data_IF_239489292553
#
_entry.id   IF_239489292553
#
_cell.length_a   1.000
_cell.length_b   1.000
_cell.length_c   1.000
_cell.angle_alpha   90.00
_cell.angle_beta   90.00
_cell.angle_gamma   90.00
#
_symmetry.space_group_name_H-M   'P 1'
#
loop_
_entity.id
_entity.type
_entity.pdbx_description
1 polymer ?
#
# COMPACT_ATOMS: atom_id res chain seq x y z
N UNK A 1 18.00 -2.81 46.92
CA UNK A 1 17.49 -1.53 45.99
C UNK A 1 16.09 -1.75 45.65
N UNK A 2 15.24 -0.91 45.84
CA UNK A 2 14.07 -0.74 45.48
C UNK A 2 13.76 -1.54 44.09
N UNK A 3 12.88 -2.80 43.60
CA UNK A 3 12.72 -2.86 42.19
C UNK A 3 11.94 -1.97 42.13
N UNK A 4 12.36 -1.27 40.88
CA UNK A 4 11.51 -0.19 39.89
C UNK A 4 9.79 -1.09 39.38
N UNK A 5 8.53 -1.20 39.88
CA UNK A 5 7.71 -1.83 39.35
C UNK A 5 7.00 -0.60 38.18
N UNK A 6 7.13 -1.72 37.25
CA UNK A 6 6.68 -1.56 35.65
C UNK A 6 5.51 -1.96 35.42
N UNK A 7 4.85 -0.99 34.91
CA UNK A 7 3.20 -1.21 33.60
C UNK A 7 3.14 -0.94 32.60
N UNK A 8 2.57 -1.92 31.87
CA UNK A 8 2.06 -1.52 30.64
C UNK A 8 0.33 -1.37 30.37
N UNK A 9 0.10 -0.41 29.54
CA UNK A 9 -0.54 0.06 29.00
C UNK A 9 -0.18 0.61 28.07
N UNK A 10 -0.58 0.52 26.74
CA UNK A 10 -0.58 1.12 25.23
C UNK A 10 0.85 1.96 24.86
N UNK A 11 1.81 1.64 26.72
CA UNK A 11 2.74 2.29 26.91
C UNK A 11 3.16 2.16 28.23
N UNK A 12 4.29 2.29 28.19
CA UNK A 12 5.23 2.15 30.12
C UNK A 12 4.93 3.26 31.07
N UNK A 13 4.32 2.76 32.34
CA UNK A 13 4.31 3.54 33.14
C UNK A 13 4.87 2.86 34.53
N UNK A 14 5.12 3.93 35.42
CA UNK A 14 5.92 2.99 37.32
C UNK A 14 4.71 4.28 38.35
N UNK A 15 5.10 3.89 39.47
CA UNK A 15 4.09 4.13 40.18
C UNK A 15 5.45 4.97 41.77
N UNK A 16 6.46 4.92 41.14
CA UNK A 16 7.72 5.71 41.72
C UNK A 16 7.62 7.67 41.86
N UNK A 17 8.29 8.06 43.01
CA UNK A 17 7.97 9.45 42.96
C UNK A 17 6.51 10.18 42.74
N UNK A 18 5.25 9.36 43.23
CA UNK A 18 4.50 9.95 42.93
C UNK A 18 3.61 9.70 41.17
N UNK A 19 3.83 8.81 40.64
CA UNK A 19 3.49 8.04 39.29
C UNK A 19 2.76 7.75 39.29
N UNK A 20 1.78 7.91 38.40
CA UNK A 20 0.93 7.10 38.08
C UNK A 20 0.72 6.40 37.06
N UNK A 21 -0.26 5.19 37.35
CA UNK A 21 -0.68 3.67 36.89
C UNK A 21 -1.86 3.96 36.61
N UNK A 22 -2.26 3.74 35.14
CA UNK A 22 -3.48 3.87 34.64
C UNK A 22 -4.53 2.37 35.02
N UNK A 23 -5.64 2.65 35.16
CA UNK A 23 -6.25 1.37 35.61
C UNK A 23 -6.24 0.63 34.52
N UNK A 24 -6.26 -0.44 35.01
CA UNK A 24 -5.83 -1.90 33.72
C UNK A 24 -4.68 -1.70 33.28
N UNK A 25 -3.77 -1.20 33.96
CA UNK A 25 -2.28 -1.25 33.11
C UNK A 25 -1.14 -3.07 33.79
N UNK A 26 -0.81 -3.79 33.25
CA UNK A 26 -0.15 -4.78 33.80
C UNK A 26 0.51 -4.49 34.55
N UNK A 27 1.36 -4.91 35.37
CA UNK A 27 3.12 -5.21 35.71
C UNK A 27 3.56 -6.10 34.66
N UNK A 28 4.75 -5.85 34.85
CA UNK A 28 5.84 -7.15 33.77
C UNK A 28 6.97 -6.68 34.84
N UNK A 29 7.89 -7.85 34.73
CA UNK A 29 9.33 -8.20 35.29
C UNK A 29 10.21 -7.38 34.29
N UNK A 30 11.15 -6.76 35.25
CA UNK A 30 12.68 -6.08 34.74
C UNK A 30 13.10 -6.40 33.59
N UNK A 31 13.34 -7.72 34.11
CA UNK A 31 13.36 -8.50 32.10
C UNK A 31 12.42 -8.88 31.08
N UNK A 32 11.07 -8.47 31.29
CA UNK A 32 10.03 -8.56 30.39
C UNK A 32 10.10 -6.97 29.61
N UNK A 33 10.19 -5.74 30.73
CA UNK A 33 10.44 -4.27 30.14
C UNK A 33 12.22 -4.48 29.16
N UNK A 34 13.23 -4.95 29.66
CA UNK A 34 14.16 -5.03 28.94
C UNK A 34 14.13 -5.94 27.56
N UNK A 35 13.77 -6.74 27.46
CA UNK A 35 13.31 -7.91 26.26
C UNK A 35 12.41 -6.92 25.39
N UNK A 36 11.17 -6.33 25.87
CA UNK A 36 10.68 -4.78 24.69
C UNK A 36 11.54 -3.60 24.56
N UNK A 37 12.04 -3.14 24.99
CA UNK A 37 13.16 -2.02 24.50
C UNK A 37 14.20 -2.78 23.77
N UNK A 38 14.92 -3.82 23.90
CA UNK A 38 15.18 -4.50 22.49
C UNK A 38 15.04 -4.54 21.60
N UNK A 39 13.83 -5.18 21.58
CA UNK A 39 12.78 -5.55 20.15
C UNK A 39 12.35 -4.53 19.72
N UNK A 40 12.08 -2.97 20.53
CA UNK A 40 11.41 -2.09 20.11
C UNK A 40 13.10 -1.15 19.05
N UNK A 41 14.00 -1.54 19.43
CA UNK A 41 15.19 -1.27 19.20
C UNK A 41 16.05 -1.88 17.88
N UNK A 42 15.31 -3.14 17.71
CA UNK A 42 15.56 -3.47 16.37
C UNK A 42 14.29 -3.64 15.83
N UNK A 43 13.75 -2.26 15.45
CA UNK A 43 12.03 -2.40 15.13
C UNK A 43 11.32 -2.91 15.05
N UNK A 44 10.89 -3.98 16.20
CA UNK A 44 9.70 -4.12 16.12
C UNK A 44 8.87 -3.13 16.90
N UNK A 45 7.63 -3.79 16.90
CA UNK A 45 6.36 -2.93 17.40
C UNK A 45 5.69 -3.57 19.25
N UNK A 46 5.60 -2.65 20.13
CA UNK A 46 5.32 -3.04 21.45
C UNK A 46 3.56 -3.38 21.35
N UNK A 47 2.73 -4.04 20.98
CA UNK A 47 1.57 -4.17 21.17
C UNK A 47 0.62 -5.12 22.47
N UNK A 48 -0.64 -4.76 22.87
CA UNK A 48 -0.82 -5.73 23.34
C UNK A 48 -1.42 -6.85 22.93
N UNK A 49 -1.45 -7.77 23.77
CA UNK A 49 -2.14 -9.24 23.35
C UNK A 49 -3.59 -8.72 23.83
N UNK A 50 -4.44 -9.92 24.02
CA UNK A 50 -5.68 -9.87 24.15
C UNK A 50 -6.05 -10.06 25.50
N UNK A 51 -5.28 -10.50 26.21
CA UNK A 51 -5.20 -9.96 27.67
C UNK A 51 -4.62 -8.78 28.16
N UNK A 52 -4.28 -7.78 27.53
CA UNK A 52 -3.44 -6.75 27.77
C UNK A 52 -2.07 -6.52 27.80
N UNK A 53 -1.19 -7.95 27.35
CA UNK A 53 -0.01 -8.50 28.31
C UNK A 53 1.17 -7.82 26.71
N UNK A 54 2.14 -6.67 27.10
CA UNK A 54 2.91 -6.51 26.03
C UNK A 54 3.48 -7.37 25.10
N UNK A 55 3.58 -7.98 24.15
CA UNK A 55 4.25 -8.80 22.70
C UNK A 55 4.90 -7.88 21.93
N UNK A 56 6.32 -8.48 21.29
CA UNK A 56 6.99 -7.71 20.32
C UNK A 56 5.61 -8.62 19.13
N UNK A 57 6.00 -7.78 18.58
CA UNK A 57 5.35 -7.92 16.62
C UNK A 57 6.29 -6.99 15.72
N UNK A 58 6.75 -8.00 14.59
CA UNK A 58 7.16 -7.11 13.69
C UNK A 58 6.45 -6.22 12.56
N UNK A 59 7.48 -5.45 12.39
CA UNK A 59 6.58 -4.15 11.87
C UNK A 59 5.64 -4.31 10.91
N UNK A 60 4.53 -3.45 10.45
CA UNK A 60 3.78 -3.28 9.40
C UNK A 60 4.12 -3.54 8.61
N UNK A 61 4.12 -4.40 7.50
CA UNK A 61 4.75 -4.78 6.47
C UNK A 61 4.43 -3.99 5.11
N UNK A 62 3.91 -3.46 5.09
CA UNK A 62 2.87 -2.48 4.31
C UNK A 62 1.44 -1.71 4.76
N UNK A 63 0.70 -0.25 4.12
CA UNK A 63 -0.04 -0.12 4.39
C UNK A 63 -1.39 -0.80 4.25
N UNK A 64 -1.23 -1.76 3.34
CA UNK A 64 -2.36 -2.81 2.99
C UNK A 64 -2.70 -3.81 3.82
N UNK A 65 -1.71 -3.85 5.18
CA UNK A 65 -1.70 -5.17 5.97
C UNK A 65 -2.39 -4.34 7.17
N UNK A 66 -3.26 -5.07 7.66
CA UNK A 66 -4.14 -5.00 8.88
C UNK A 66 -3.62 -6.04 9.90
N UNK A 67 -3.62 -5.87 10.97
CA UNK A 67 -3.40 -6.46 12.35
C UNK A 67 -4.84 -7.43 12.72
N UNK A 68 -4.89 -8.49 12.81
CA UNK A 68 -5.58 -9.14 13.02
C UNK A 68 -5.16 -10.61 13.50
N UNK A 69 -5.83 -10.72 15.32
CA UNK A 69 -5.33 -12.50 15.78
C UNK A 69 -3.66 -11.80 16.29
N UNK A 70 -2.80 -10.86 16.45
CA UNK A 70 -1.57 -10.77 16.59
C UNK A 70 -0.64 -10.93 15.01
N UNK A 71 -1.50 -11.61 13.95
CA UNK A 71 -0.78 -11.10 12.85
C UNK A 71 -1.05 -10.17 11.69
N UNK A 72 0.11 -9.99 10.80
CA UNK A 72 -0.22 -8.86 9.98
C UNK A 72 -1.19 -9.69 8.73
N UNK A 73 -2.24 -9.34 8.50
CA UNK A 73 -2.80 -10.21 7.21
C UNK A 73 -3.20 -9.27 6.35
N UNK A 74 -3.32 -9.40 4.85
CA UNK A 74 -3.95 -8.28 4.18
C UNK A 74 -5.50 -8.97 3.68
N UNK A 75 -6.74 -8.47 3.81
CA UNK A 75 -8.38 -8.65 3.56
C UNK A 75 -8.32 -8.65 2.16
N UNK A 76 -9.20 -9.63 2.10
CA UNK A 76 -9.58 -10.29 0.63
C UNK A 76 -10.07 -9.05 -0.61
N UNK A 77 -10.48 -7.83 0.71
CA UNK A 77 -11.16 -7.08 -0.32
C UNK A 77 -10.35 -5.65 -0.54
N UNK A 78 -9.07 -6.01 0.30
CA UNK A 78 -8.10 -5.04 -0.09
C UNK A 78 -7.24 -5.48 -0.67
N UNK A 79 -6.84 -6.59 -1.16
CA UNK A 79 -6.25 -7.67 -2.08
C UNK A 79 -7.05 -7.06 -3.47
N UNK A 80 -8.54 -6.94 -3.55
CA UNK A 80 -9.42 -6.74 -4.53
C UNK A 80 -9.04 -5.16 -5.32
N UNK A 81 -8.98 -4.46 -4.10
CA UNK A 81 -9.15 -3.11 -4.30
C UNK A 81 -7.69 -2.69 -5.03
N UNK A 82 -6.73 -3.55 -4.35
CA UNK A 82 -5.46 -3.37 -4.45
C UNK A 82 -4.94 -3.73 -6.32
N UNK A 83 -5.52 -4.86 -6.93
CA UNK A 83 -5.59 -5.48 -7.82
C UNK A 83 -6.15 -4.64 -8.87
N UNK A 84 -7.64 -4.24 -8.72
CA UNK A 84 -8.42 -3.17 -9.47
C UNK A 84 -7.46 -1.99 -9.66
N UNK A 85 -7.16 -1.43 -8.54
CA UNK A 85 -6.49 -0.13 -8.73
C UNK A 85 -5.11 -0.18 -9.59
N UNK A 86 -3.95 -1.46 -9.39
CA UNK A 86 -2.93 -1.13 -10.32
C UNK A 86 -3.22 -1.82 -11.76
N UNK A 87 -4.33 -2.92 -11.76
CA UNK A 87 -4.56 -2.95 -13.37
C UNK A 87 -5.35 -1.30 -14.17
N UNK A 88 -6.33 -0.87 -13.11
CA UNK A 88 -6.42 0.66 -13.65
C UNK A 88 -5.13 1.37 -14.15
N UNK A 89 -4.45 1.76 -13.14
CA UNK A 89 -3.17 2.28 -13.42
C UNK A 89 -2.76 2.03 -14.92
N UNK A 90 -2.10 0.48 -14.29
CA UNK A 90 -1.44 0.12 -15.63
C UNK A 90 -2.17 0.58 -17.53
N UNK A 91 -3.37 0.22 -17.03
CA UNK A 91 -4.00 0.51 -18.60
C UNK A 91 -3.96 2.24 -18.98
N UNK A 92 -4.23 2.98 -17.83
CA UNK A 92 -3.99 4.14 -18.24
C UNK A 92 -2.59 4.50 -18.70
N UNK A 93 -1.41 4.28 -18.20
CA UNK A 93 -0.13 4.17 -18.29
C UNK A 93 -0.08 3.67 -20.22
N UNK A 94 -0.64 2.33 -20.63
CA UNK A 94 -0.34 2.04 -21.75
C UNK A 94 -0.87 2.83 -22.41
N UNK A 95 -2.31 2.95 -22.27
CA UNK A 95 -3.12 4.39 -23.04
C UNK A 95 -2.08 5.65 -23.38
N UNK A 96 -1.61 6.22 -22.58
CA UNK A 96 -1.12 8.13 -22.48
C UNK A 96 0.46 7.58 -23.56
N UNK A 97 0.51 6.38 -23.19
CA UNK A 97 2.43 5.88 -23.86
C UNK A 97 2.02 5.77 -25.20
N UNK A 98 0.61 5.18 -25.12
CA UNK A 98 -0.25 4.52 -27.10
C UNK A 98 0.03 6.22 -27.79
N UNK A 99 -0.81 7.06 -26.90
CA UNK A 99 -1.14 8.20 -27.46
C UNK A 99 0.44 9.54 -27.62
N UNK A 100 1.03 9.33 -26.75
CA UNK A 100 2.50 10.16 -26.75
C UNK A 100 3.22 9.59 -27.85
N UNK A 101 3.35 8.21 -28.56
CA UNK A 101 3.73 7.51 -29.28
C UNK A 101 3.18 7.91 -30.93
N UNK A 102 2.27 7.97 -30.90
CA UNK A 102 0.76 8.02 -32.34
C UNK A 102 1.52 10.01 -32.28
N UNK A 103 1.61 10.72 -31.28
CA UNK A 103 1.90 12.46 -31.22
C UNK A 103 2.77 12.39 -31.99
N UNK A 104 4.22 11.66 -31.88
CA UNK A 104 5.53 11.78 -32.06
C UNK A 104 5.35 11.25 -33.27
N UNK A 105 5.12 9.88 -33.91
CA UNK A 105 5.01 9.67 -35.32
C UNK A 105 4.29 10.65 -36.20
N UNK A 106 3.18 11.29 -35.43
CA UNK A 106 2.66 12.39 -36.49
C UNK A 106 3.02 13.74 -36.86
N UNK A 107 4.54 13.76 -35.68
CA UNK A 107 4.62 15.34 -36.05
C UNK A 107 5.45 15.38 -37.03
N UNK A 108 5.14 16.42 -37.68
CA UNK A 108 5.47 17.12 -39.10
C UNK A 108 4.65 16.72 -40.03
N UNK A 109 3.74 16.03 -39.77
CA UNK A 109 2.51 15.64 -41.34
C UNK A 109 1.51 16.48 -40.48
N UNK A 110 0.87 17.06 -41.77
CA UNK A 110 -0.28 17.58 -41.55
C UNK A 110 -1.39 16.91 -41.59
N UNK A 111 -2.93 17.39 -41.32
CA UNK A 111 -4.26 16.39 -41.12
C UNK A 111 -4.28 15.75 -42.67
N UNK A 112 -3.94 16.80 -43.52
CA UNK A 112 -4.34 16.31 -45.10
C UNK A 112 -3.30 15.10 -45.31
N UNK A 113 -2.15 15.27 -45.07
CA UNK A 113 -1.67 13.55 -45.58
C UNK A 113 -1.74 12.79 -44.76
N UNK A 114 -2.14 13.02 -43.40
CA UNK A 114 -3.26 12.02 -42.48
C UNK A 114 -3.60 11.17 -43.02
N UNK A 115 -4.96 11.88 -43.44
CA UNK A 115 -6.07 11.25 -44.07
C UNK A 115 -5.86 10.99 -45.65
N UNK A 116 -4.99 11.48 -46.27
CA UNK A 116 -4.30 11.11 -47.74
C UNK A 116 -3.67 9.72 -47.63
N UNK A 117 -3.04 9.55 -46.34
CA UNK A 117 -2.39 7.92 -46.26
C UNK A 117 -3.78 6.79 -46.16
N UNK A 118 -4.27 7.55 -44.66
CA UNK A 118 -5.49 6.25 -44.44
C UNK A 118 -6.53 6.42 -45.70
N UNK A 119 -6.70 7.29 -46.89
CA UNK A 119 -7.21 7.02 -47.98
C UNK A 119 -6.42 6.22 -48.64
N UNK A 120 -5.40 5.94 -49.01
CA UNK A 120 -4.55 5.31 -49.60
C UNK A 120 -4.37 3.43 -49.37
N UNK A 121 -4.13 3.75 -47.87
CA UNK A 121 -4.03 2.52 -47.39
C UNK A 121 -5.69 1.42 -47.52
N UNK A 122 -6.61 2.14 -47.54
CA UNK A 122 -7.97 1.79 -47.76
C UNK A 122 -8.23 1.38 -49.38
N UNK A 123 -7.70 2.32 -50.24
CA UNK A 123 -7.73 1.89 -51.56
C UNK A 123 -6.82 0.45 -51.77
N UNK A 124 -5.78 0.28 -51.38
CA UNK A 124 -5.08 -0.61 -51.03
C UNK A 124 -5.44 -1.76 -50.77
N UNK A 125 -6.33 -2.04 -49.84
CA UNK A 125 -7.04 -2.91 -49.40
C UNK A 125 -8.03 -3.11 -49.73
N UNK A 126 -8.84 -2.48 -50.93
CA UNK A 126 -10.25 -2.81 -51.35
C UNK A 126 -11.52 -2.14 -50.45
N UNK A 127 -10.72 -1.60 -49.22
CA UNK A 127 -12.07 -0.88 -48.42
C UNK A 127 -12.54 0.28 -48.29
N UNK A 128 -12.83 0.31 -49.56
CA UNK A 128 -13.40 1.67 -50.33
C UNK A 128 -15.04 1.35 -51.06
N UNK A 129 -15.66 1.73 -50.01
CA UNK A 129 -17.10 1.84 -50.59
C UNK A 129 -17.15 1.49 -52.46
N UNK A 130 -16.98 0.80 -52.91
CA UNK A 130 -17.29 0.53 -54.34
C UNK A 130 -18.98 2.34 -54.62
N UNK A 131 -17.97 3.35 -55.44
CA UNK A 131 -19.03 4.11 -55.75
C UNK A 131 -20.31 3.64 -57.15
N UNK A 132 -21.14 3.28 -56.42
CA UNK A 132 -22.49 2.74 -57.20
C UNK A 132 -23.04 4.02 -57.85
N UNK A 133 -22.31 4.13 -59.21
CA UNK A 133 -22.74 5.22 -59.76
C UNK A 133 -24.17 4.90 -60.60
N UNK A 134 -24.97 4.94 -59.66
CA UNK A 134 -26.44 5.33 -60.07
C UNK A 134 -27.14 6.47 -61.04
#
# INVERSE_FOLDING_TARGET
MEIMAIYFKDGFFNDDFGGFVPEGAIEISEEKYIELLEGQEQGKQIISDKQGTPVLLEPQPSPAHELKDGEWIISKTKITALTTQRKTTLLQRIADKTDQFKMQYLQGYSQAEIDSFYRQEREARNELPEMILT
#
